data_IF_332412704557
#
_entry.id   IF_332412704557
#
_cell.length_a   1.000
_cell.length_b   1.000
_cell.length_c   1.000
_cell.angle_alpha   90.00
_cell.angle_beta   90.00
_cell.angle_gamma   90.00
#
_symmetry.space_group_name_H-M   'P 1'
#
loop_
_entity.id
_entity.type
_entity.pdbx_description
1 polymer ?
#
# COMPACT_ATOMS: atom_id res chain seq x y z
N UNK A 1 -45.90 2.88 26.82
CA UNK A 1 -44.43 2.97 25.20
C UNK A 1 -44.49 1.67 24.92
N UNK A 2 -45.32 1.81 23.29
CA UNK A 2 -45.54 0.76 22.60
C UNK A 2 -44.72 0.94 21.15
N UNK A 3 -43.97 -0.30 20.72
CA UNK A 3 -43.57 0.24 19.93
C UNK A 3 -44.13 0.36 18.26
N UNK A 4 -43.32 1.22 17.11
CA UNK A 4 -43.93 1.35 16.03
C UNK A 4 -43.61 0.15 15.46
N UNK A 5 -44.71 -0.03 13.91
CA UNK A 5 -43.97 -0.73 13.12
C UNK A 5 -42.94 -0.61 12.71
N UNK A 6 -42.28 -0.06 12.00
CA UNK A 6 -41.26 0.71 11.23
C UNK A 6 -39.90 0.18 12.37
N UNK A 7 -40.55 0.25 13.75
CA UNK A 7 -39.27 0.11 14.50
C UNK A 7 -39.00 -1.45 14.92
N UNK A 8 -40.33 -2.41 14.80
CA UNK A 8 -40.31 -3.71 14.85
C UNK A 8 -39.94 -4.44 13.25
N UNK A 9 -39.81 -3.25 12.42
CA UNK A 9 -39.22 -4.09 11.22
C UNK A 9 -37.71 -4.35 11.02
N UNK A 10 -37.47 -2.96 11.86
CA UNK A 10 -35.39 -2.52 12.21
C UNK A 10 -34.81 -3.94 13.33
N UNK A 11 -35.58 -4.04 14.26
CA UNK A 11 -35.21 -4.81 15.63
C UNK A 11 -35.43 -6.68 14.77
N UNK A 12 -36.52 -6.89 13.33
CA UNK A 12 -36.29 -7.75 13.11
C UNK A 12 -35.24 -7.87 12.28
N UNK A 13 -34.97 -6.83 11.91
CA UNK A 13 -33.88 -7.08 10.46
C UNK A 13 -32.35 -6.84 10.93
N UNK A 14 -32.40 -6.43 11.87
CA UNK A 14 -31.06 -6.60 12.42
C UNK A 14 -30.78 -7.44 13.64
N UNK A 15 -31.88 -8.48 14.43
CA UNK A 15 -31.40 -9.19 15.37
C UNK A 15 -32.56 -10.57 14.87
N UNK A 16 -32.88 -10.88 14.11
CA UNK A 16 -33.47 -12.00 13.81
C UNK A 16 -32.57 -13.56 13.71
N UNK A 17 -31.69 -13.37 13.15
CA UNK A 17 -30.71 -14.59 13.65
C UNK A 17 -29.98 -14.81 15.28
N UNK A 18 -30.34 -14.28 15.63
CA UNK A 18 -29.85 -14.25 17.65
C UNK A 18 -30.23 -14.81 18.25
N UNK A 19 -30.07 -15.55 19.24
CA UNK A 19 -30.65 -16.61 20.46
C UNK A 19 -31.60 -15.69 21.34
N UNK A 20 -32.77 -16.08 21.91
CA UNK A 20 -33.22 -15.09 23.04
C UNK A 20 -33.00 -14.57 24.23
N UNK A 21 -31.26 -15.75 24.33
CA UNK A 21 -30.53 -15.52 25.16
C UNK A 21 -29.36 -14.48 25.18
N UNK A 22 -29.07 -14.34 23.77
CA UNK A 22 -28.11 -13.03 23.44
C UNK A 22 -29.00 -11.72 23.16
N UNK A 23 -30.38 -11.93 22.84
CA UNK A 23 -30.92 -10.63 22.82
C UNK A 23 -31.36 -9.94 24.01
N UNK A 24 -31.29 -10.26 25.27
CA UNK A 24 -31.23 -10.39 26.66
C UNK A 24 -30.22 -9.54 27.45
N UNK A 25 -28.72 -10.42 26.44
CA UNK A 25 -27.33 -9.57 27.43
C UNK A 25 -27.15 -8.61 26.54
N UNK A 26 -28.21 -8.54 25.36
CA UNK A 26 -27.57 -7.14 24.14
C UNK A 26 -28.71 -6.20 24.56
N UNK A 27 -29.75 -6.47 24.85
CA UNK A 27 -30.37 -5.06 25.96
C UNK A 27 -29.98 -4.77 27.03
N UNK A 28 -29.54 -5.59 27.88
CA UNK A 28 -28.89 -5.11 29.16
C UNK A 28 -27.96 -4.51 29.04
N UNK A 29 -26.71 -4.84 27.56
CA UNK A 29 -26.09 -3.85 27.44
C UNK A 29 -26.27 -2.81 26.79
N UNK A 30 -27.21 -2.34 26.02
CA UNK A 30 -27.85 -1.29 25.39
C UNK A 30 -28.37 0.05 26.81
N UNK A 31 -28.84 -0.82 27.61
CA UNK A 31 -29.24 -0.04 28.70
C UNK A 31 -28.08 0.43 29.91
N UNK A 32 -27.26 -0.41 30.42
CA UNK A 32 -25.93 0.31 30.96
C UNK A 32 -25.05 1.14 30.44
N UNK A 33 -24.92 1.44 28.77
CA UNK A 33 -23.94 2.08 28.27
C UNK A 33 -24.66 3.26 27.25
N UNK A 34 -23.86 4.14 27.39
CA UNK A 34 -23.79 5.27 26.83
C UNK A 34 -23.42 5.13 25.61
N UNK A 35 -24.80 5.93 24.38
CA UNK A 35 -24.85 5.69 22.78
C UNK A 35 -23.34 5.97 22.20
N UNK A 36 -22.44 7.12 23.02
CA UNK A 36 -21.06 7.17 22.79
C UNK A 36 -20.04 5.66 22.66
N UNK A 37 -20.51 4.89 23.83
CA UNK A 37 -19.85 3.76 23.92
C UNK A 37 -20.18 2.96 22.61
N UNK A 38 -21.07 2.73 22.60
CA UNK A 38 -22.12 1.60 21.65
C UNK A 38 -21.23 1.92 20.57
N UNK A 39 -21.80 2.90 19.78
CA UNK A 39 -21.01 3.18 18.30
C UNK A 39 -19.67 3.48 18.12
N UNK A 40 -18.83 3.35 19.26
CA UNK A 40 -17.54 3.49 19.29
C UNK A 40 -17.02 1.97 19.21
N UNK A 41 -17.72 0.98 19.77
CA UNK A 41 -17.50 -0.56 20.15
C UNK A 41 -18.22 -1.05 18.32
N UNK A 42 -19.21 -0.48 18.05
CA UNK A 42 -19.47 -1.00 16.22
C UNK A 42 -18.65 -0.58 15.58
N UNK A 43 -18.06 0.46 15.43
CA UNK A 43 -16.97 1.44 14.74
C UNK A 43 -16.39 0.22 14.23
N UNK A 44 -16.20 -0.09 13.01
CA UNK A 44 -14.80 -0.77 12.39
C UNK A 44 -13.73 -0.42 12.95
N UNK A 45 -12.19 -1.00 13.18
CA UNK A 45 -11.29 -0.96 13.80
C UNK A 45 -10.68 0.27 12.68
N UNK A 46 -10.53 1.11 12.38
CA UNK A 46 -10.03 2.10 11.39
C UNK A 46 -8.63 2.04 10.92
N UNK A 47 -8.60 1.10 9.67
CA UNK A 47 -7.98 0.92 9.16
C UNK A 47 -6.11 1.63 9.05
N UNK A 48 -5.34 0.92 9.63
CA UNK A 48 -4.58 1.95 9.84
C UNK A 48 -3.74 2.33 8.85
N UNK A 49 -3.56 4.25 9.12
CA UNK A 49 -2.48 4.44 7.53
C UNK A 49 -1.79 3.97 7.17
N UNK A 50 -1.59 3.63 6.01
CA UNK A 50 -0.58 3.56 5.18
C UNK A 50 0.34 4.30 5.58
N UNK A 51 1.35 3.91 5.60
CA UNK A 51 2.45 4.89 6.22
C UNK A 51 3.17 6.46 4.93
N UNK A 52 3.43 7.31 4.69
CA UNK A 52 3.70 8.15 4.12
C UNK A 52 4.44 7.59 2.81
N UNK A 53 4.37 6.97 2.19
CA UNK A 53 5.53 6.47 0.68
C UNK A 53 6.50 7.29 0.77
N UNK A 54 7.86 6.86 0.83
CA UNK A 54 9.27 7.28 0.99
C UNK A 54 8.79 8.68 0.02
N UNK A 55 9.70 9.67 0.15
CA UNK A 55 9.76 10.62 -1.39
C UNK A 55 10.70 10.27 -1.76
N UNK A 56 11.44 9.02 -1.65
CA UNK A 56 12.70 8.62 -2.84
C UNK A 56 11.99 7.34 -3.77
N UNK A 57 11.22 6.95 -3.13
CA UNK A 57 9.98 6.26 -4.16
C UNK A 57 9.01 6.66 -5.18
N UNK A 58 8.77 7.61 -4.49
CA UNK A 58 8.03 8.47 -5.46
C UNK A 58 8.68 9.30 -6.48
N UNK A 59 10.00 9.89 -6.37
CA UNK A 59 10.78 10.02 -7.54
C UNK A 59 11.09 9.44 -8.47
N UNK A 60 11.63 8.19 -7.96
CA UNK A 60 11.95 7.28 -8.55
C UNK A 60 11.05 6.45 -9.27
N UNK A 61 9.45 6.31 -9.15
CA UNK A 61 8.28 6.62 -9.77
C UNK A 61 8.33 7.01 -10.90
N UNK A 62 8.25 8.67 -10.06
CA UNK A 62 8.23 9.15 -11.63
C UNK A 62 9.13 9.48 -12.74
N UNK A 63 10.50 9.40 -12.49
CA UNK A 63 11.81 9.08 -13.47
C UNK A 63 11.16 7.54 -14.23
N UNK A 64 11.04 7.13 -13.71
CA UNK A 64 10.46 5.73 -14.16
C UNK A 64 9.33 5.46 -14.75
N UNK A 65 8.63 6.28 -14.82
CA UNK A 65 7.18 6.45 -15.47
C UNK A 65 6.84 6.08 -16.71
N UNK A 66 8.02 6.74 -17.73
CA UNK A 66 7.88 6.57 -19.00
C UNK A 66 8.57 5.21 -19.72
N UNK A 67 9.10 4.05 -18.47
CA UNK A 67 8.76 3.01 -19.04
C UNK A 67 7.59 2.07 -18.94
N UNK A 68 6.99 1.23 -20.20
CA UNK A 68 5.75 1.01 -19.87
C UNK A 68 6.17 -0.61 -19.56
N UNK A 69 6.94 -0.61 -18.78
CA UNK A 69 7.05 -1.88 -18.18
C UNK A 69 6.70 -2.34 -16.93
N UNK A 70 6.08 -3.83 -16.03
CA UNK A 70 5.52 -4.05 -14.68
C UNK A 70 6.32 -3.05 -14.02
N UNK A 71 5.83 -3.23 -13.04
CA UNK A 71 6.66 -2.09 -11.59
C UNK A 71 8.01 -3.31 -10.94
N UNK A 72 7.98 -4.74 -11.15
CA UNK A 72 9.05 -5.85 -10.94
C UNK A 72 10.28 -5.60 -11.67
N UNK A 73 9.54 -5.23 -12.80
CA UNK A 73 11.07 -5.25 -14.03
C UNK A 73 11.76 -3.59 -13.81
N UNK A 74 11.11 -2.82 -13.86
CA UNK A 74 11.43 -1.62 -13.26
C UNK A 74 12.87 -1.85 -12.13
N UNK A 75 11.93 -2.16 -11.48
CA UNK A 75 12.75 -2.59 -10.08
C UNK A 75 14.13 -3.40 -10.42
N UNK A 76 14.14 -4.64 -11.28
CA UNK A 76 14.65 -5.13 -11.33
C UNK A 76 16.13 -4.10 -12.38
N UNK A 77 15.98 -3.97 -13.65
CA UNK A 77 16.41 -2.89 -14.14
C UNK A 77 17.68 -1.87 -13.66
N UNK A 78 16.74 -1.10 -12.04
CA UNK A 78 17.39 -0.09 -11.55
C UNK A 78 18.54 -0.78 -10.95
N UNK A 79 18.12 -1.88 -9.80
CA UNK A 79 19.23 -2.85 -9.25
C UNK A 79 20.49 -3.37 -9.82
N UNK A 80 19.90 -3.61 -10.86
CA UNK A 80 20.99 -4.10 -11.85
C UNK A 80 22.28 -3.53 -12.48
N UNK A 81 21.52 -1.80 -13.17
CA UNK A 81 22.16 -0.55 -13.52
C UNK A 81 23.04 -0.17 -12.33
N UNK A 82 22.28 0.03 -11.21
CA UNK A 82 22.95 0.21 -10.14
C UNK A 82 23.90 -0.90 -9.77
N UNK A 83 24.08 -1.88 -10.03
CA UNK A 83 25.18 -3.01 -9.10
C UNK A 83 26.04 -2.86 -10.18
N UNK A 84 25.85 -2.95 -11.46
CA UNK A 84 26.74 -2.70 -12.93
C UNK A 84 27.59 -1.41 -12.48
N UNK A 85 26.76 -0.25 -11.93
CA UNK A 85 27.65 1.30 -12.23
C UNK A 85 28.71 1.19 -10.88
N UNK A 86 28.19 0.28 -9.91
CA UNK A 86 28.91 0.51 -8.66
C UNK A 86 29.43 -0.66 -8.43
N UNK A 87 29.91 -1.50 -9.17
CA UNK A 87 30.63 -2.91 -9.34
C UNK A 87 30.18 -3.38 -7.91
N UNK A 88 29.06 -3.63 -7.45
CA UNK A 88 28.44 -4.29 -6.30
C UNK A 88 27.70 -5.66 -6.47
N UNK A 89 27.77 -6.75 -5.93
CA UNK A 89 26.92 -7.82 -6.04
C UNK A 89 25.85 -7.56 -5.30
N UNK A 90 24.52 -7.13 -6.09
CA UNK A 90 23.22 -6.58 -5.78
C UNK A 90 22.46 -8.07 -6.02
N UNK A 91 22.19 -8.88 -4.63
CA UNK A 91 22.16 -10.30 -5.20
C UNK A 91 20.77 -10.21 -4.83
N UNK A 92 19.40 -10.86 -5.91
CA UNK A 92 18.12 -10.92 -5.89
C UNK A 92 16.84 -10.27 -6.79
N UNK A 93 16.11 -10.81 -7.05
CA UNK A 93 14.72 -10.41 -7.59
C UNK A 93 14.23 -9.11 -6.90
N UNK A 94 14.09 -8.20 -6.90
CA UNK A 94 13.23 -7.21 -6.35
C UNK A 94 11.61 -7.69 -6.44
N UNK A 95 10.65 -7.53 -5.28
CA UNK A 95 9.65 -7.68 -5.70
C UNK A 95 8.69 -6.93 -5.97
N UNK A 96 9.38 -5.45 -6.24
CA UNK A 96 8.94 -3.67 -6.52
C UNK A 96 10.22 -3.13 -6.28
N UNK A 97 9.57 -1.69 -6.55
CA UNK A 97 10.13 -0.60 -6.49
C UNK A 97 10.44 -0.19 -5.32
N UNK A 98 9.66 -0.52 -4.04
CA UNK A 98 9.93 -0.46 -2.91
C UNK A 98 11.10 -1.20 -2.07
N UNK A 99 10.86 -2.40 -2.97
CA UNK A 99 11.78 -3.48 -1.95
C UNK A 99 13.44 -3.32 -3.16
N UNK A 100 13.58 -2.60 -4.63
CA UNK A 100 14.85 -2.55 -4.88
C UNK A 100 15.35 -1.25 -3.68
N UNK A 101 14.70 -0.30 -3.58
CA UNK A 101 15.16 0.74 -3.04
C UNK A 101 15.77 0.34 -1.30
N UNK A 102 14.75 -0.43 -0.67
CA UNK A 102 14.99 -1.27 0.42
C UNK A 102 16.64 -1.72 0.60
N UNK A 103 17.23 -2.60 -0.36
CA UNK A 103 18.35 -3.05 -0.64
C UNK A 103 18.97 -2.40 -1.01
N UNK A 104 18.99 -1.58 -1.64
CA UNK A 104 19.75 -0.31 -2.11
C UNK A 104 20.24 0.35 -0.83
N UNK A 105 19.32 0.82 -0.11
CA UNK A 105 19.56 1.72 0.86
C UNK A 105 20.45 0.44 1.70
N UNK A 106 20.19 -0.60 2.24
CA UNK A 106 20.78 -1.57 2.76
C UNK A 106 22.48 -2.28 2.28
N UNK A 107 22.40 -1.60 1.13
CA UNK A 107 23.96 -1.99 0.16
C UNK A 107 24.96 -0.91 0.53
N UNK A 108 24.59 0.41 1.37
CA UNK A 108 25.09 1.82 1.60
C UNK A 108 25.23 2.29 0.64
N UNK A 109 24.00 2.31 -0.82
CA UNK A 109 23.57 3.75 -1.64
C UNK A 109 22.88 4.66 -1.07
N UNK A 110 23.48 6.05 -1.29
CA UNK A 110 22.93 7.02 -0.59
C UNK A 110 21.79 7.52 -1.40
N UNK A 111 20.96 8.32 -0.77
CA UNK A 111 19.55 8.02 -1.81
C UNK A 111 19.64 9.15 -3.02
N UNK A 112 20.14 9.96 -2.91
CA UNK A 112 21.08 10.55 -4.43
C UNK A 112 21.87 10.04 -5.30
N UNK A 113 22.45 9.13 -5.00
CA UNK A 113 22.81 7.79 -5.48
C UNK A 113 21.80 6.70 -6.56
N UNK A 114 20.79 6.54 -5.35
CA UNK A 114 19.85 5.72 -6.46
C UNK A 114 18.96 6.59 -6.94
N UNK A 115 18.65 7.50 -7.28
CA UNK A 115 18.25 9.01 -8.25
C UNK A 115 19.12 9.15 -8.92
N UNK A 116 20.16 9.17 -8.79
CA UNK A 116 21.25 9.13 -9.97
C UNK A 116 21.29 8.25 -11.23
N UNK A 117 20.91 6.75 -10.44
CA UNK A 117 21.47 5.55 -10.90
C UNK A 117 19.79 5.55 -12.23
N UNK A 118 18.49 6.19 -10.89
CA UNK A 118 17.31 5.64 -11.84
C UNK A 118 17.53 6.83 -13.41
N UNK A 119 18.29 8.14 -12.99
CA UNK A 119 18.13 9.73 -14.27
C UNK A 119 19.33 8.92 -15.10
N UNK A 120 20.32 8.15 -14.65
CA UNK A 120 21.33 7.16 -15.44
C UNK A 120 20.83 6.17 -16.55
N UNK A 121 19.67 5.16 -15.71
CA UNK A 121 19.36 4.18 -16.38
C UNK A 121 18.25 5.09 -17.75
N UNK A 122 17.38 5.62 -17.29
CA UNK A 122 16.52 6.44 -18.65
C UNK A 122 17.33 6.66 -19.42
N UNK A 123 18.92 7.65 -19.72
CA UNK A 123 19.45 8.02 -20.27
C UNK A 123 19.83 6.66 -21.26
N UNK A 124 20.46 5.55 -20.70
CA UNK A 124 21.07 4.27 -21.40
C UNK A 124 19.68 3.80 -21.79
N UNK A 125 18.72 3.59 -21.52
CA UNK A 125 17.50 3.22 -22.18
C UNK A 125 17.20 4.46 -23.69
N UNK A 126 17.36 5.56 -23.08
CA UNK A 126 17.06 6.49 -24.68
C UNK A 126 17.85 6.79 -25.34
N UNK A 127 19.14 5.99 -24.92
CA UNK A 127 20.52 6.17 -25.72
C UNK A 127 20.28 4.31 -26.84
N UNK A 128 19.74 3.54 -26.20
CA UNK A 128 19.15 2.47 -26.86
C UNK A 128 18.05 2.18 -27.62
N UNK A 129 17.19 2.86 -26.98
CA UNK A 129 15.76 3.08 -27.71
C UNK A 129 15.75 4.38 -29.32
N UNK A 130 16.56 5.00 -28.65
CA UNK A 130 17.00 5.98 -30.09
C UNK A 130 17.66 5.71 -30.98
N UNK A 131 18.12 4.63 -31.12
CA UNK A 131 18.82 3.49 -32.30
C UNK A 131 17.98 2.65 -32.76
N UNK A 132 16.78 2.15 -32.06
CA UNK A 132 15.58 1.33 -32.74
C UNK A 132 14.34 2.21 -33.62
N UNK A 133 14.58 3.32 -33.59
CA UNK A 133 13.45 3.83 -34.30
C UNK A 133 13.56 4.70 -36.08
N UNK A 134 15.03 3.87 -36.24
CA UNK A 134 15.04 3.89 -37.77
C UNK A 134 15.28 2.87 -38.40
N UNK A 135 14.05 2.28 -38.55
CA UNK A 135 13.96 1.09 -39.97
C UNK A 135 12.67 1.32 -39.73
#
# INVERSE_FOLDING_TARGET
MSLDAGQKQLLRAALAKRSRGDLKALFAAIRGNDDRALLSALAMPKKKPRRASDPLLRNVDQILKPLMAPGAEKAEMLVEHIAKKHRRKLAASPTGLADAIRRLRAAKLSDEQILAGAKSLMAALAKLHGRETVV
#
